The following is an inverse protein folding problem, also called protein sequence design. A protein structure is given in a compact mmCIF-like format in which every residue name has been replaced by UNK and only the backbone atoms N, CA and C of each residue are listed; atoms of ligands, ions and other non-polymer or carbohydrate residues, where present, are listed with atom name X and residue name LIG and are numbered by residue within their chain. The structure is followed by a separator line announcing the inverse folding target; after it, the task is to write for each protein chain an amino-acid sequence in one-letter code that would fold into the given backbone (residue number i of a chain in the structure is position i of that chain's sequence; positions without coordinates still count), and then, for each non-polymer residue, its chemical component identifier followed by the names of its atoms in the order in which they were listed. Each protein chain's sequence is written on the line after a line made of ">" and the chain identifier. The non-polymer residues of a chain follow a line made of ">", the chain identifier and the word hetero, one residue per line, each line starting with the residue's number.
data_IF_810358089624
#
_entry.id   IF_810358089624
#
_cell.length_a   1.000
_cell.length_b   1.000
_cell.length_c   1.000
_cell.angle_alpha   90.00
_cell.angle_beta   90.00
_cell.angle_gamma   90.00
#
_symmetry.space_group_name_H-M   'P 1'
#
loop_
_entity.id
_entity.type
_entity.pdbx_description
1 polymer ?
#
# COMPACT_ATOMS: atom_id res chain seq x y z
N UNK A 1 -73.37 38.69 -56.93
CA UNK A 1 -73.45 38.76 -55.38
C UNK A 1 -72.80 37.58 -55.61
N UNK A 2 -71.33 37.67 -55.21
CA UNK A 2 -70.03 36.23 -55.64
C UNK A 2 -69.80 36.07 -54.31
N UNK A 3 -70.17 34.91 -53.84
CA UNK A 3 -69.09 34.64 -52.65
C UNK A 3 -68.12 34.00 -52.32
N UNK A 4 -67.00 34.65 -52.43
CA UNK A 4 -65.57 33.37 -52.27
C UNK A 4 -65.53 32.96 -50.79
N UNK A 5 -65.11 31.92 -50.95
CA UNK A 5 -64.98 30.85 -50.00
C UNK A 5 -63.45 30.67 -50.05
N UNK A 6 -63.22 31.08 -48.88
CA UNK A 6 -61.38 30.92 -48.22
C UNK A 6 -61.78 29.61 -48.08
N UNK A 7 -60.61 28.85 -48.91
CA UNK A 7 -60.06 27.40 -48.02
C UNK A 7 -58.65 27.98 -46.94
N UNK A 8 -58.86 27.72 -46.04
CA UNK A 8 -57.69 27.97 -44.72
C UNK A 8 -56.79 26.30 -44.75
N UNK A 9 -55.79 26.33 -45.56
CA UNK A 9 -54.39 25.42 -45.13
C UNK A 9 -54.16 25.39 -44.47
N UNK A 10 -54.43 24.29 -43.12
CA UNK A 10 -53.66 24.38 -41.93
C UNK A 10 -52.12 23.04 -42.43
N UNK A 11 -51.28 24.01 -42.65
CA UNK A 11 -50.06 23.37 -42.26
C UNK A 11 -49.40 22.57 -41.00
N UNK A 12 -49.50 21.25 -40.57
CA UNK A 12 -49.02 20.96 -39.37
C UNK A 12 -47.20 20.88 -39.64
N UNK A 13 -46.78 21.79 -39.24
CA UNK A 13 -45.06 21.50 -39.38
C UNK A 13 -45.15 20.16 -38.32
N UNK A 14 -44.71 18.77 -38.58
CA UNK A 14 -43.95 18.43 -37.21
C UNK A 14 -42.43 18.49 -37.78
N UNK A 15 -42.11 19.06 -36.00
CA UNK A 15 -40.58 19.42 -36.11
C UNK A 15 -40.27 18.16 -35.36
N UNK A 16 -39.26 17.04 -36.20
CA UNK A 16 -38.76 16.33 -35.56
C UNK A 16 -37.78 17.18 -34.54
N UNK A 17 -37.89 16.95 -33.67
CA UNK A 17 -36.44 16.96 -32.72
C UNK A 17 -36.27 16.12 -32.48
N UNK A 18 -34.20 16.36 -33.00
CA UNK A 18 -33.53 15.69 -33.26
C UNK A 18 -32.98 16.03 -31.84
N UNK A 19 -33.02 14.31 -31.45
CA UNK A 19 -32.74 14.26 -29.62
C UNK A 19 -31.05 13.65 -29.99
N UNK A 20 -30.49 15.17 -29.87
CA UNK A 20 -29.08 15.43 -29.36
C UNK A 20 -28.71 14.60 -28.25
N UNK A 21 -28.03 13.33 -28.53
CA UNK A 21 -27.62 12.57 -27.47
C UNK A 21 -26.63 13.27 -26.67
N UNK A 22 -26.96 14.08 -25.74
CA UNK A 22 -25.97 14.37 -24.82
C UNK A 22 -24.54 13.82 -24.47
N UNK A 23 -23.34 14.24 -24.91
CA UNK A 23 -22.00 13.80 -24.90
C UNK A 23 -22.01 13.40 -23.46
N UNK A 24 -21.30 12.30 -22.85
CA UNK A 24 -21.56 12.23 -21.38
C UNK A 24 -20.21 11.62 -21.39
N UNK A 25 -19.10 12.90 -20.74
CA UNK A 25 -17.74 12.68 -20.76
C UNK A 25 -17.55 12.34 -19.39
N UNK A 26 -16.18 11.62 -18.93
CA UNK A 26 -15.71 11.12 -17.62
C UNK A 26 -14.39 11.52 -17.64
N UNK A 27 -14.47 11.98 -16.29
CA UNK A 27 -12.69 12.37 -16.10
C UNK A 27 -12.59 11.44 -15.12
N UNK A 28 -11.03 11.12 -14.51
CA UNK A 28 -10.21 10.26 -13.26
C UNK A 28 -8.70 11.00 -13.51
N UNK A 29 -8.72 11.25 -12.09
CA UNK A 29 -7.29 12.24 -11.83
C UNK A 29 -6.41 11.01 -10.88
N UNK A 30 -5.14 10.22 -11.47
CA UNK A 30 -4.65 9.37 -10.82
C UNK A 30 -3.39 9.80 -10.23
N UNK A 31 -2.98 10.12 -8.73
CA UNK A 31 -2.03 10.41 -8.33
C UNK A 31 -1.13 9.90 -7.76
N UNK A 32 0.67 9.93 -7.96
CA UNK A 32 1.45 9.20 -7.66
C UNK A 32 2.38 9.50 -6.67
N UNK A 33 2.26 9.24 -5.54
CA UNK A 33 3.34 10.05 -4.08
C UNK A 33 4.94 9.85 -4.85
N UNK A 34 5.83 10.30 -4.99
CA UNK A 34 6.99 10.12 -5.25
C UNK A 34 8.09 10.84 -3.79
N UNK A 35 8.78 9.76 -3.41
CA UNK A 35 10.19 10.68 -2.94
C UNK A 35 11.40 9.93 -3.25
N UNK A 36 12.29 10.69 -3.28
CA UNK A 36 13.78 10.60 -3.11
C UNK A 36 14.90 10.94 -2.21
N UNK A 37 15.21 9.89 -2.01
CA UNK A 37 16.18 9.64 -0.57
C UNK A 37 17.63 9.04 -1.19
N UNK A 38 18.40 9.70 -0.87
CA UNK A 38 19.94 9.32 -1.40
C UNK A 38 21.01 9.18 0.14
N UNK A 39 21.32 8.63 0.65
CA UNK A 39 21.70 7.99 1.68
C UNK A 39 23.43 6.74 1.27
N UNK A 40 24.33 7.39 1.56
CA UNK A 40 25.56 6.79 1.74
C UNK A 40 26.36 6.81 2.38
N UNK A 41 26.00 7.25 3.58
CA UNK A 41 27.16 7.51 5.12
C UNK A 41 26.69 6.83 5.95
N UNK A 42 25.35 6.42 6.59
CA UNK A 42 24.76 5.75 7.14
C UNK A 42 24.92 3.74 7.14
N UNK A 43 25.55 4.09 8.76
CA UNK A 43 25.80 2.16 8.45
C UNK A 43 24.44 1.10 8.19
N UNK A 44 23.17 1.71 8.02
CA UNK A 44 22.07 0.63 7.58
C UNK A 44 21.35 1.88 6.88
N UNK A 45 21.06 1.28 6.00
CA UNK A 45 19.68 2.13 5.00
C UNK A 45 19.33 0.92 4.16
N UNK A 46 17.97 1.23 4.51
CA UNK A 46 16.72 0.97 4.07
C UNK A 46 15.97 1.41 2.95
N UNK A 47 15.45 0.64 1.70
CA UNK A 47 14.39 1.25 1.01
C UNK A 47 13.65 0.27 1.17
N UNK A 48 12.51 0.68 0.87
CA UNK A 48 11.10 0.41 0.35
C UNK A 48 10.74 0.29 -1.22
N UNK A 49 11.22 -0.88 -2.58
CA UNK A 49 10.67 -1.06 -3.25
C UNK A 49 9.58 -0.97 -4.33
N UNK A 50 8.69 0.05 -4.27
CA UNK A 50 7.22 0.37 -4.90
C UNK A 50 6.28 0.58 -3.51
N UNK A 51 5.12 0.84 -3.84
CA UNK A 51 4.04 0.97 -3.42
C UNK A 51 3.15 -0.12 -3.48
N UNK A 52 2.29 0.02 -1.87
CA UNK A 52 0.99 -1.69 -1.65
C UNK A 52 0.02 -0.82 -2.33
N UNK A 53 -1.08 -1.49 -2.68
CA UNK A 53 -2.04 -1.47 -3.28
C UNK A 53 -3.46 -2.59 -3.07
N UNK A 54 -4.24 -2.06 -1.89
CA UNK A 54 -5.32 -3.12 -1.56
C UNK A 54 -6.51 -2.86 -2.33
N UNK A 55 -6.81 -4.69 -2.98
CA UNK A 55 -8.04 -4.30 -3.77
C UNK A 55 -9.10 -4.95 -3.29
N UNK A 56 -10.00 -4.93 -2.95
CA UNK A 56 -11.40 -5.95 -2.72
C UNK A 56 -11.81 -6.70 -3.66
N UNK A 57 -11.95 -7.99 -2.92
CA UNK A 57 -12.24 -8.99 -3.84
C UNK A 57 -13.70 -9.32 -3.63
N UNK A 58 -14.93 -8.93 -4.00
CA UNK A 58 -16.09 -9.29 -3.77
C UNK A 58 -16.06 -11.13 -4.05
N UNK A 59 -15.73 -11.70 -4.34
CA UNK A 59 -15.98 -13.75 -4.71
C UNK A 59 -14.70 -13.92 -3.39
N UNK A 60 -14.16 -13.43 -2.84
CA UNK A 60 -13.53 -13.91 -1.51
C UNK A 60 -13.70 -12.78 -0.24
N UNK A 61 -14.57 -11.72 -0.03
CA UNK A 61 -15.10 -10.80 0.85
C UNK A 61 -14.08 -10.38 1.22
N UNK A 62 -13.09 -9.93 0.38
CA UNK A 62 -11.92 -9.06 1.23
C UNK A 62 -10.91 -8.63 0.50
N UNK A 63 -9.62 -8.03 1.56
CA UNK A 63 -8.77 -7.46 0.29
C UNK A 63 -7.55 -8.63 -0.25
N UNK A 64 -6.97 -8.37 -1.53
CA UNK A 64 -5.85 -9.23 -1.54
C UNK A 64 -4.47 -8.82 -1.16
N UNK A 65 -3.85 -9.93 -0.94
CA UNK A 65 -2.05 -9.61 0.07
C UNK A 65 -1.24 -9.08 -1.13
N UNK A 66 -0.46 -8.55 -0.33
CA UNK A 66 0.63 -7.24 -0.96
C UNK A 66 2.06 -8.16 -0.90
N UNK A 67 2.84 -8.02 -1.96
CA UNK A 67 4.32 -8.51 -1.48
C UNK A 67 5.09 -6.85 -1.24
N UNK A 68 5.82 -6.41 -0.62
CA UNK A 68 6.49 -5.68 -0.40
C UNK A 68 7.70 -5.62 -0.50
N UNK A 69 8.62 -5.49 -1.27
CA UNK A 69 10.00 -5.40 -1.61
C UNK A 69 10.44 -4.45 -0.77
N UNK A 70 12.03 -4.20 -0.22
CA UNK A 70 12.88 -3.66 0.52
C UNK A 70 14.59 -4.12 -0.03
N UNK A 71 15.23 -2.98 0.39
CA UNK A 71 16.93 -3.22 0.04
C UNK A 71 16.88 -3.02 1.58
N UNK A 72 18.42 -3.58 1.79
CA UNK A 72 18.97 -3.15 2.64
C UNK A 72 20.03 -3.48 2.91
N UNK A 73 21.26 -2.48 2.99
CA UNK A 73 22.46 -1.98 2.72
C UNK A 73 23.20 -1.74 4.12
N UNK A 74 23.60 -2.30 4.45
CA UNK A 74 24.77 -1.81 5.79
C UNK A 74 25.94 -1.50 5.62
N UNK A 75 27.12 -0.97 5.96
CA UNK A 75 28.25 -0.38 6.47
C UNK A 75 28.66 -1.90 7.16
N UNK A 76 29.62 -2.86 6.49
CA UNK A 76 30.43 -3.95 7.62
C UNK A 76 31.44 -3.39 8.75
N UNK A 77 31.86 -3.86 9.36
CA UNK A 77 32.63 -4.20 10.63
C UNK A 77 33.57 -5.14 10.89
N UNK A 78 34.98 -4.54 10.50
CA UNK A 78 35.81 -5.66 10.86
C UNK A 78 35.85 -6.46 12.22
N UNK A 79 35.91 -5.22 13.03
CA UNK A 79 35.82 -5.65 14.93
C UNK A 79 34.51 -6.73 15.01
N UNK A 80 33.69 -6.70 14.28
CA UNK A 80 31.99 -7.21 14.73
C UNK A 80 32.10 -8.96 14.60
N UNK A 81 31.79 -9.54 15.56
CA UNK A 81 31.84 -11.05 16.21
C UNK A 81 31.02 -11.37 15.46
N UNK A 82 29.53 -11.05 15.66
CA UNK A 82 27.72 -11.57 15.57
C UNK A 82 27.25 -10.19 14.63
N UNK A 83 26.10 -10.37 14.07
CA UNK A 83 25.11 -9.45 13.46
C UNK A 83 23.72 -9.79 14.02
N UNK A 84 23.27 -9.07 14.37
CA UNK A 84 21.37 -8.62 14.29
C UNK A 84 21.19 -7.60 13.61
N UNK A 85 20.05 -7.86 12.52
CA UNK A 85 18.78 -7.13 11.98
C UNK A 85 17.14 -7.55 12.07
N UNK A 86 16.73 -6.78 13.00
CA UNK A 86 15.82 -6.85 13.44
C UNK A 86 14.32 -6.13 12.65
N UNK A 87 12.99 -6.19 12.62
CA UNK A 87 12.09 -5.20 12.22
C UNK A 87 10.99 -5.06 13.32
N UNK A 88 10.46 -3.87 13.32
CA UNK A 88 9.25 -3.69 14.13
C UNK A 88 8.67 -2.78 13.69
N UNK A 89 6.78 -3.02 13.56
CA UNK A 89 5.73 -2.47 12.94
C UNK A 89 5.60 -1.00 13.86
N UNK A 90 5.50 0.21 13.36
CA UNK A 90 5.30 1.71 13.82
C UNK A 90 3.77 2.02 13.60
N UNK A 91 3.81 1.88 12.39
CA UNK A 91 2.40 2.73 11.67
C UNK A 91 1.93 1.68 10.40
N UNK A 92 0.80 1.43 10.20
CA UNK A 92 0.28 0.67 9.41
C UNK A 92 -1.41 0.80 9.70
N UNK A 93 -2.18 2.18 9.58
CA UNK A 93 -3.60 2.41 9.81
C UNK A 93 -3.75 3.09 8.33
N UNK A 94 -4.89 2.59 7.60
CA UNK A 94 -5.08 3.49 6.15
C UNK A 94 -6.65 3.75 7.07
N UNK A 95 -6.76 5.34 6.40
CA UNK A 95 -8.20 5.79 6.80
C UNK A 95 -9.48 6.20 5.56
N UNK A 96 -10.04 6.17 5.71
CA UNK A 96 -11.02 6.41 4.89
C UNK A 96 -11.05 7.61 4.26
N UNK A 97 -11.02 8.26 2.98
CA UNK A 97 -10.99 9.86 2.63
C UNK A 97 -12.37 10.58 2.89
N UNK A 98 -13.29 9.88 2.64
CA UNK A 98 -14.73 10.27 2.65
C UNK A 98 -15.49 11.00 4.02
N UNK A 99 -14.49 10.90 5.16
CA UNK A 99 -14.39 11.48 6.35
C UNK A 99 -15.28 10.72 7.09
N UNK A 100 -15.65 9.28 6.83
CA UNK A 100 -16.55 8.54 7.18
C UNK A 100 -16.18 8.06 8.88
N UNK A 101 -14.50 8.31 9.09
CA UNK A 101 -13.85 7.56 9.95
C UNK A 101 -13.55 6.40 9.61
N UNK A 102 -13.80 5.23 8.93
CA UNK A 102 -13.26 3.87 8.57
C UNK A 102 -12.04 3.88 8.33
N UNK A 103 -11.46 2.65 9.08
CA UNK A 103 -10.06 2.86 8.94
C UNK A 103 -9.42 0.69 8.55
N UNK A 104 -8.68 0.74 7.73
CA UNK A 104 -7.94 -0.71 7.68
C UNK A 104 -6.36 -0.33 8.74
N UNK A 105 -6.31 -1.76 9.58
CA UNK A 105 -5.15 -2.09 10.03
C UNK A 105 -4.52 -3.29 8.69
N UNK A 106 -3.23 -2.71 8.17
CA UNK A 106 -2.32 -3.68 7.48
C UNK A 106 -1.66 -4.40 8.73
N UNK A 107 -1.85 -5.67 8.52
CA UNK A 107 -1.34 -6.45 8.91
C UNK A 107 0.29 -7.15 8.11
N UNK A 108 1.52 -7.15 8.90
CA UNK A 108 2.65 -7.22 8.07
C UNK A 108 3.12 -8.19 8.92
N UNK A 109 4.12 -9.55 7.96
CA UNK A 109 4.52 -11.36 7.97
C UNK A 109 5.54 -10.84 7.44
N UNK A 110 6.75 -11.59 8.07
CA UNK A 110 8.09 -11.97 7.37
C UNK A 110 8.07 -13.22 7.96
N UNK A 111 8.07 -14.18 6.42
CA UNK A 111 8.28 -15.52 6.84
C UNK A 111 6.81 -16.26 7.52
N UNK A 112 6.21 -15.72 7.47
CA UNK A 112 4.96 -16.55 8.38
C UNK A 112 4.83 -15.73 9.83
N UNK A 113 6.06 -15.61 10.18
CA UNK A 113 6.04 -14.64 11.59
C UNK A 113 5.80 -13.21 11.60
N UNK A 114 4.34 -12.83 12.62
CA UNK A 114 3.81 -11.36 12.48
C UNK A 114 5.28 -10.34 12.73
N UNK A 115 5.16 -8.96 12.13
CA UNK A 115 5.47 -8.05 12.66
C UNK A 115 5.22 -7.07 13.16
N UNK A 116 4.81 -7.09 14.67
CA UNK A 116 4.05 -6.48 15.13
C UNK A 116 4.65 -5.13 16.00
N UNK A 117 3.83 -4.67 17.06
CA UNK A 117 4.45 -2.51 17.43
C UNK A 117 5.59 -2.90 18.72
N UNK A 118 4.86 -4.75 19.36
CA UNK A 118 5.85 -4.50 20.41
C UNK A 118 7.20 -5.55 20.82
N UNK A 119 7.14 -6.67 20.33
CA UNK A 119 8.23 -6.70 19.99
C UNK A 119 9.02 -6.56 18.71
N UNK A 120 10.12 -6.99 18.35
CA UNK A 120 11.27 -7.29 17.30
C UNK A 120 10.74 -8.67 16.46
N UNK A 121 10.84 -8.40 15.18
CA UNK A 121 10.82 -9.80 14.53
C UNK A 121 12.43 -9.81 14.14
N UNK A 122 12.99 -10.74 14.24
CA UNK A 122 14.49 -11.43 13.44
C UNK A 122 14.39 -11.62 12.13
N UNK A 123 15.31 -10.52 11.33
CA UNK A 123 15.24 -11.14 9.89
C UNK A 123 16.77 -11.91 9.52
N UNK A 124 17.80 -10.93 10.33
CA UNK A 124 19.19 -12.02 10.33
C UNK A 124 19.63 -12.06 11.55
N UNK A 125 19.87 -13.13 12.08
CA UNK A 125 20.96 -13.41 13.26
C UNK A 125 22.01 -14.45 13.34
N UNK A 126 23.03 -13.67 12.78
CA UNK A 126 24.15 -14.47 12.92
C UNK A 126 24.82 -15.62 13.63
N UNK A 127 24.52 -15.33 14.86
CA UNK A 127 24.37 -16.64 15.78
C UNK A 127 23.95 -17.82 15.82
N UNK A 128 22.51 -17.59 15.20
CA UNK A 128 21.15 -18.40 15.21
C UNK A 128 21.61 -19.23 13.70
N UNK A 129 22.32 -18.13 12.48
CA UNK A 129 22.03 -18.78 11.46
C UNK A 129 21.09 -18.05 10.22
N UNK A 130 20.27 -17.23 10.97
CA UNK A 130 19.09 -17.10 10.32
C UNK A 130 18.99 -15.77 9.44
N UNK A 131 18.84 -16.03 8.11
CA UNK A 131 19.27 -14.80 7.21
C UNK A 131 18.04 -14.56 6.15
N UNK A 132 16.81 -15.49 6.40
CA UNK A 132 16.18 -15.17 5.10
C UNK A 132 16.64 -14.46 3.73
N UNK A 133 15.98 -14.02 2.88
CA UNK A 133 16.67 -13.59 1.78
C UNK A 133 18.12 -12.20 2.00
N UNK A 134 18.50 -12.21 3.03
CA UNK A 134 19.30 -11.21 3.59
C UNK A 134 20.44 -12.15 3.90
N UNK A 135 20.97 -12.99 2.68
CA UNK A 135 22.00 -13.88 3.22
C UNK A 135 23.65 -13.03 2.89
N UNK A 136 23.35 -12.59 1.86
CA UNK A 136 24.92 -11.28 1.58
C UNK A 136 25.16 -10.64 2.93
N UNK A 137 24.21 -9.97 3.61
CA UNK A 137 24.31 -9.10 4.38
C UNK A 137 24.94 -10.30 5.90
N UNK A 138 24.54 -11.48 5.80
CA UNK A 138 24.56 -11.93 7.04
C UNK A 138 26.06 -12.67 6.56
N UNK A 139 26.54 -12.90 5.33
CA UNK A 139 28.06 -13.42 5.46
C UNK A 139 29.31 -12.20 5.22
N UNK A 140 28.54 -11.05 5.34
CA UNK A 140 29.33 -9.80 5.16
C UNK A 140 29.56 -8.68 5.73
N UNK A 141 28.60 -9.16 6.84
CA UNK A 141 28.29 -7.99 7.93
C UNK A 141 29.85 -7.62 8.76
N UNK A 142 30.95 -8.66 8.68
CA UNK A 142 32.14 -8.57 9.45
C UNK A 142 33.39 -8.04 8.32
N UNK A 143 33.48 -7.61 7.13
CA UNK A 143 34.06 -7.34 6.24
C UNK A 143 33.76 -5.93 5.85
N UNK A 144 35.51 -5.14 6.04
CA UNK A 144 35.22 -3.88 4.94
C UNK A 144 34.57 -3.86 4.06
N UNK A 145 33.39 -2.24 4.07
CA UNK A 145 32.69 -2.26 2.90
C UNK A 145 31.39 -2.26 3.07
N UNK A 146 30.53 -1.87 2.10
CA UNK A 146 29.33 -1.36 1.61
C UNK A 146 28.13 -3.02 1.17
N UNK A 147 27.40 -3.36 2.02
CA UNK A 147 27.00 -4.93 1.35
C UNK A 147 25.29 -4.55 1.46
N UNK A 148 24.44 -5.18 0.29
CA UNK A 148 23.30 -5.09 0.05
C UNK A 148 22.65 -6.17 0.18
N UNK A 149 20.92 -6.55 0.37
CA UNK A 149 20.22 -7.55 0.11
C UNK A 149 19.28 -7.22 0.00
N UNK A 150 17.76 -7.74 -0.91
CA UNK A 150 16.77 -7.60 -0.43
C UNK A 150 16.40 -8.44 -0.17
N UNK A 151 14.76 -8.44 0.26
CA UNK A 151 14.04 -9.30 0.78
C UNK A 151 12.25 -8.77 0.81
N UNK A 152 10.91 -9.25 1.50
CA UNK A 152 9.96 -8.76 0.82
C UNK A 152 9.25 -9.08 2.29
N UNK A 153 8.36 -8.22 2.76
CA UNK A 153 7.39 -8.75 3.40
C UNK A 153 5.86 -9.01 2.68
N UNK A 154 5.31 -9.80 3.36
CA UNK A 154 3.64 -9.95 3.31
C UNK A 154 2.59 -9.20 3.86
N UNK A 155 2.27 -8.27 2.94
CA UNK A 155 1.20 -7.30 3.89
C UNK A 155 -0.35 -7.94 3.68
N UNK A 156 -1.04 -7.72 4.00
CA UNK A 156 -2.31 -8.05 4.13
C UNK A 156 -3.51 -7.65 5.10
N UNK A 157 -4.79 -6.77 4.76
CA UNK A 157 -5.56 -6.06 5.85
C UNK A 157 -6.40 -6.98 7.02
N UNK A 158 -5.32 -6.84 8.39
CA UNK A 158 -5.86 -7.53 9.14
C UNK A 158 -6.89 -7.19 9.93
N UNK A 159 -7.30 -6.05 10.01
CA UNK A 159 -8.73 -5.64 10.62
C UNK A 159 -8.91 -4.94 10.01
N UNK A 160 -10.94 -4.11 10.34
CA UNK A 160 -11.04 -2.96 9.89
C UNK A 160 -12.27 -2.24 11.12
N UNK A 161 -12.01 -1.07 11.06
CA UNK A 161 -13.28 -0.66 11.70
C UNK A 161 -14.17 0.20 10.38
N UNK A 162 -15.79 0.11 10.62
CA UNK A 162 -16.73 0.82 9.97
C UNK A 162 -16.67 2.48 9.88
N UNK A 163 -15.85 3.06 11.11
CA UNK A 163 -16.46 4.92 11.59
C UNK A 163 -15.31 4.86 12.51
N UNK A 164 -14.42 4.39 12.56
CA UNK A 164 -12.83 4.51 13.16
C UNK A 164 -13.19 3.79 14.83
N UNK A 165 -14.14 3.56 15.19
CA UNK A 165 -14.60 2.87 16.75
C UNK A 165 -14.75 1.13 16.70
N UNK A 166 -16.01 1.46 15.64
CA UNK A 166 -16.62 -0.06 15.62
C UNK A 166 -15.64 -1.24 14.86
N UNK A 167 -15.39 -2.17 15.79
CA UNK A 167 -14.71 -3.26 14.61
C UNK A 167 -15.64 -3.99 13.54
N UNK A 168 -15.32 -3.85 12.51
CA UNK A 168 -16.09 -4.68 11.33
C UNK A 168 -16.10 -6.41 11.39
N UNK A 169 -17.18 -6.83 11.80
CA UNK A 169 -17.61 -8.00 11.70
C UNK A 169 -16.64 -8.43 10.58
N UNK A 170 -16.82 -8.24 9.47
CA UNK A 170 -16.14 -9.00 8.40
C UNK A 170 -15.93 -7.74 7.10
N UNK A 171 -14.74 -7.81 6.44
CA UNK A 171 -14.60 -6.91 5.41
C UNK A 171 -15.61 -6.56 4.22
N UNK A 172 -16.65 -7.28 4.53
CA UNK A 172 -18.23 -7.27 3.39
C UNK A 172 -18.44 -5.71 4.13
N UNK A 173 -18.84 -5.38 5.04
CA UNK A 173 -19.40 -4.75 5.78
C UNK A 173 -19.10 -2.94 5.69
N UNK A 174 -17.64 -2.83 4.98
CA UNK A 174 -17.14 -1.84 5.05
C UNK A 174 -17.70 -0.81 4.17
N UNK A 175 -17.88 0.24 4.45
CA UNK A 175 -18.06 1.24 3.81
C UNK A 175 -17.43 1.40 1.91
N UNK A 176 -18.53 1.46 1.11
CA UNK A 176 -17.64 1.98 -0.46
C UNK A 176 -16.84 3.64 -0.36
N UNK A 177 -15.47 3.03 -1.04
CA UNK A 177 -14.28 4.04 -0.84
C UNK A 177 -12.93 3.93 -0.74
N UNK A 178 -12.07 4.75 -0.34
CA UNK A 178 -10.29 4.47 -0.64
C UNK A 178 -10.00 5.12 0.43
N UNK A 179 -9.59 3.78 0.83
CA UNK A 179 -8.70 4.03 2.27
C UNK A 179 -6.86 4.56 1.70
N UNK A 180 -5.93 5.40 2.36
CA UNK A 180 -4.88 5.71 2.30
C UNK A 180 -4.01 6.33 3.49
N UNK A 181 -3.09 6.09 3.63
CA UNK A 181 -2.21 6.19 4.83
C UNK A 181 -0.85 5.65 4.80
N UNK A 182 -0.02 5.62 5.98
CA UNK A 182 1.52 4.68 4.98
C UNK A 182 1.75 3.38 6.18
N UNK A 183 2.17 2.88 5.90
CA UNK A 183 2.62 1.32 6.64
C UNK A 183 4.30 1.89 6.78
N UNK A 184 4.50 2.11 8.31
CA UNK A 184 6.06 2.12 8.33
C UNK A 184 6.54 0.94 9.40
N UNK A 185 7.56 0.18 8.84
CA UNK A 185 8.30 -0.79 9.39
C UNK A 185 10.03 0.03 9.97
N UNK A 186 9.70 -0.51 11.35
CA UNK A 186 11.54 0.39 11.60
C UNK A 186 13.01 -1.09 11.76
N UNK A 187 13.70 -0.64 11.08
CA UNK A 187 14.44 -1.73 11.37
C UNK A 187 15.80 -1.30 11.86
N UNK A 188 16.32 -2.15 12.87
CA UNK A 188 17.47 -2.23 13.60
C UNK A 188 18.65 -2.93 13.62
N UNK A 189 19.55 -2.47 13.26
CA UNK A 189 20.65 -3.41 12.76
C UNK A 189 21.98 -3.47 14.46
N UNK A 190 22.37 -3.91 14.73
CA UNK A 190 23.35 -4.63 16.08
C UNK A 190 24.68 -5.19 15.45
N UNK A 191 25.36 -4.72 15.91
CA UNK A 191 27.18 -5.36 15.12
C UNK A 191 27.70 -5.65 16.68
N UNK A 192 28.19 -6.80 17.07
CA UNK A 192 28.25 -7.12 18.30
C UNK A 192 30.27 -7.44 18.19
N UNK A 193 30.97 -6.75 19.19
CA UNK A 193 32.39 -6.83 18.97
C UNK A 193 32.78 -7.75 20.46
#
# INVERSE_FOLDING_TARGET
>A
MKRKILALALLSSFSMGAVQAADTTAQAVATWSATAKKDTTSKLVVTPLGSLSFQYAEGVKGFNTQKGLFDVAIEGDSSATAFKLTSRLVSNTLTQLDGSGSTLNVGVNYFGNAVDKTSDTVLVDTVTGKSGGLSNIAFNYNKAGRFAGQDAFTFSIANATTDGTTPATDLSVLPEGIWSGDVSVQFDATWTS
#
